data_IF_956321752845
#
_entry.id   IF_956321752845
#
_cell.length_a   1.000
_cell.length_b   1.000
_cell.length_c   1.000
_cell.angle_alpha   90.00
_cell.angle_beta   90.00
_cell.angle_gamma   90.00
#
_symmetry.space_group_name_H-M   'P 1'
#
loop_
_entity.id
_entity.type
_entity.pdbx_description
1 polymer ?
#
# COMPACT_ATOMS: atom_id res chain seq x y z
N UNK A 1 -10.40 -18.75 9.78
CA UNK A 1 -10.68 -17.22 9.97
C UNK A 1 -9.47 -17.14 11.10
N UNK A 2 -9.30 -18.04 11.38
CA UNK A 2 -7.61 -17.51 12.52
C UNK A 2 -6.34 -16.99 11.97
N UNK A 3 -6.20 -17.37 10.80
CA UNK A 3 -5.17 -17.05 10.14
C UNK A 3 -4.91 -15.83 9.15
N UNK A 4 -5.91 -14.95 8.93
CA UNK A 4 -6.28 -13.84 8.26
C UNK A 4 -6.05 -12.76 9.50
N UNK A 5 -5.98 -12.65 10.32
CA UNK A 5 -5.83 -11.89 11.32
C UNK A 5 -4.31 -11.28 11.90
N UNK A 6 -3.77 -12.23 11.72
CA UNK A 6 -2.19 -12.36 11.82
C UNK A 6 -1.44 -12.02 11.16
N UNK A 7 -1.36 -12.16 9.94
CA UNK A 7 -1.18 -11.47 8.99
C UNK A 7 -0.92 -9.82 8.73
N UNK A 8 -2.15 -9.35 9.08
CA UNK A 8 -2.85 -8.20 9.16
C UNK A 8 -1.99 -6.90 10.91
N UNK A 9 -1.88 -8.12 11.75
CA UNK A 9 -1.24 -7.42 12.64
C UNK A 9 0.53 -7.59 12.34
N UNK A 10 0.88 -8.23 11.49
CA UNK A 10 2.49 -8.58 11.18
C UNK A 10 2.63 -6.94 9.75
N UNK A 11 1.58 -6.41 8.96
CA UNK A 11 1.81 -5.40 8.34
C UNK A 11 1.73 -4.48 8.70
N UNK A 12 0.77 -3.97 9.68
CA UNK A 12 0.44 -3.20 10.70
C UNK A 12 1.55 -2.65 11.44
N UNK A 13 2.03 -3.87 12.03
CA UNK A 13 3.57 -3.74 12.89
C UNK A 13 4.62 -3.98 12.41
N UNK A 14 4.75 -3.81 11.28
CA UNK A 14 6.05 -3.58 9.94
C UNK A 14 6.06 -2.25 9.49
N UNK A 15 4.93 -1.84 9.32
CA UNK A 15 4.54 -0.66 9.00
C UNK A 15 4.77 0.64 10.09
N UNK A 16 4.11 0.24 11.13
CA UNK A 16 4.42 0.93 12.54
C UNK A 16 6.11 1.11 12.91
N UNK A 17 6.47 0.11 12.92
CA UNK A 17 8.01 -0.55 13.48
C UNK A 17 9.15 0.17 12.55
N UNK A 18 8.52 0.14 11.42
CA UNK A 18 9.69 0.96 10.54
C UNK A 18 9.83 2.78 10.57
N UNK A 19 8.39 3.18 10.82
CA UNK A 19 8.02 4.40 11.12
C UNK A 19 8.79 4.51 12.75
N UNK A 20 9.05 3.95 13.42
CA UNK A 20 9.72 3.93 14.88
C UNK A 20 11.16 3.55 15.01
N UNK A 21 11.94 3.03 13.63
CA UNK A 21 13.44 3.38 13.94
C UNK A 21 13.71 4.31 13.95
N UNK A 22 14.93 4.66 15.14
CA UNK A 22 15.50 6.13 15.38
C UNK A 22 16.96 5.55 14.84
N UNK A 23 16.63 6.33 13.75
CA UNK A 23 18.47 6.33 13.01
C UNK A 23 19.08 7.38 13.62
N UNK A 24 19.20 7.61 14.89
CA UNK A 24 20.35 8.72 15.70
C UNK A 24 21.45 8.66 14.45
N UNK A 25 21.68 9.40 14.06
CA UNK A 25 23.24 9.81 13.54
C UNK A 25 23.73 11.13 13.92
N UNK A 26 24.12 11.09 14.98
CA UNK A 26 25.08 12.42 15.50
C UNK A 26 26.53 12.66 14.21
N UNK A 27 26.13 13.64 13.66
CA UNK A 27 27.77 14.18 13.02
C UNK A 27 27.77 16.02 12.93
N UNK A 28 28.45 16.71 14.10
CA UNK A 28 28.50 17.83 14.21
C UNK A 28 29.57 18.12 13.08
N UNK A 29 29.96 17.98 12.34
CA UNK A 29 31.42 18.41 11.44
C UNK A 29 30.63 18.34 10.03
N UNK A 30 30.09 17.52 9.91
CA UNK A 30 28.87 17.38 8.23
C UNK A 30 27.82 18.30 7.79
N UNK A 31 27.58 18.64 8.76
CA UNK A 31 26.16 19.74 8.10
C UNK A 31 25.93 20.91 6.70
N UNK A 32 27.47 21.48 7.05
CA UNK A 32 27.70 22.29 5.40
C UNK A 32 27.85 21.00 4.54
N UNK A 33 28.31 20.07 3.99
CA UNK A 33 28.32 19.07 3.23
C UNK A 33 26.91 18.74 2.58
N UNK A 34 26.07 18.40 3.89
CA UNK A 34 24.92 18.18 3.62
C UNK A 34 23.65 18.99 3.10
N UNK A 35 24.21 20.48 3.23
CA UNK A 35 23.65 21.60 2.82
C UNK A 35 23.60 21.58 1.32
N UNK A 36 25.13 21.51 0.95
CA UNK A 36 25.42 20.97 -0.33
C UNK A 36 24.61 20.33 -1.43
N UNK A 37 24.90 19.33 -0.66
CA UNK A 37 24.72 17.58 -1.39
C UNK A 37 22.78 17.87 -0.97
N UNK A 38 21.97 18.62 -0.43
CA UNK A 38 20.94 18.64 -0.60
C UNK A 38 20.48 19.55 -1.41
N UNK A 39 21.17 20.98 -2.06
CA UNK A 39 20.83 21.61 -3.08
C UNK A 39 20.98 21.31 -4.55
N UNK A 40 21.81 20.42 -4.52
CA UNK A 40 22.22 19.87 -5.10
C UNK A 40 21.03 18.88 -6.19
N UNK A 41 20.17 18.12 -4.91
CA UNK A 41 19.11 16.94 -5.42
C UNK A 41 17.68 17.92 -5.82
N UNK A 42 17.61 17.69 -6.79
CA UNK A 42 16.01 18.32 -7.41
C UNK A 42 14.66 17.43 -6.81
N UNK A 43 13.88 18.20 -5.87
CA UNK A 43 13.07 17.30 -4.96
C UNK A 43 11.91 18.03 -5.60
N UNK A 44 11.81 18.63 -6.94
CA UNK A 44 10.42 19.82 -7.55
C UNK A 44 9.73 18.65 -7.73
N UNK A 45 10.06 17.71 -8.57
CA UNK A 45 9.03 16.86 -8.95
C UNK A 45 7.81 15.73 -7.69
N UNK A 46 8.39 16.09 -6.68
CA UNK A 46 7.82 15.29 -5.68
C UNK A 46 7.13 15.86 -4.99
N UNK A 47 7.54 17.22 -4.47
CA UNK A 47 6.69 18.67 -4.20
C UNK A 47 5.57 18.82 -4.98
N UNK A 48 5.60 18.68 -6.71
CA UNK A 48 4.63 18.74 -7.33
C UNK A 48 3.44 17.48 -7.10
N UNK A 49 4.24 16.36 -6.99
CA UNK A 49 3.49 15.07 -6.66
C UNK A 49 2.54 15.23 -5.49
N UNK A 50 2.97 15.71 -4.56
CA UNK A 50 2.71 15.69 -3.31
C UNK A 50 1.48 17.29 -3.29
N UNK A 51 1.43 18.56 -4.04
CA UNK A 51 0.53 19.31 -4.01
C UNK A 51 -0.64 18.95 -4.99
N UNK A 52 -0.20 18.43 -5.72
CA UNK A 52 -1.04 17.24 -6.98
C UNK A 52 -2.27 16.36 -6.08
N UNK A 53 -1.76 15.76 -6.08
CA UNK A 53 -2.36 14.64 -4.39
C UNK A 53 -3.23 15.36 -3.75
N UNK A 54 -3.22 16.86 -3.36
CA UNK A 54 -3.57 17.25 -2.21
C UNK A 54 -3.05 17.40 -0.80
N UNK A 55 -2.25 17.13 -1.24
CA UNK A 55 -1.18 17.04 0.61
C UNK A 55 -0.78 18.66 0.28
N UNK A 56 -0.93 19.88 0.72
CA UNK A 56 -0.56 20.64 0.46
C UNK A 56 0.47 20.97 1.08
N UNK A 57 -0.26 20.34 3.06
CA UNK A 57 0.76 21.00 4.20
C UNK A 57 2.28 20.19 4.08
N UNK A 58 2.58 19.36 3.02
CA UNK A 58 3.61 18.75 3.68
C UNK A 58 4.44 18.86 2.19
N UNK A 59 5.93 19.28 2.18
CA UNK A 59 6.98 18.89 1.22
C UNK A 59 7.84 18.40 1.52
N UNK A 60 8.02 17.59 0.65
CA UNK A 60 8.94 16.55 0.61
C UNK A 60 10.51 17.00 0.86
N UNK A 61 11.20 18.29 0.58
CA UNK A 61 12.10 18.63 0.50
C UNK A 61 11.94 19.30 2.34
N UNK A 62 11.25 19.82 2.34
CA UNK A 62 10.92 20.29 4.19
C UNK A 62 11.24 19.06 4.73
N UNK A 63 10.38 17.99 4.43
CA UNK A 63 11.03 16.69 5.04
C UNK A 63 12.42 15.95 5.33
N UNK A 64 12.65 15.83 4.50
CA UNK A 64 14.52 15.87 4.20
C UNK A 64 15.02 16.72 4.95
N UNK A 65 14.92 17.72 5.00
CA UNK A 65 15.80 18.98 6.15
C UNK A 65 14.78 18.90 7.19
N UNK A 66 13.99 18.77 7.85
CA UNK A 66 14.04 18.09 9.06
C UNK A 66 14.12 16.71 9.43
N UNK A 67 14.46 15.83 8.86
CA UNK A 67 14.82 14.45 9.27
C UNK A 67 16.30 14.63 9.43
N UNK A 68 17.06 15.29 8.72
CA UNK A 68 18.50 15.52 8.93
C UNK A 68 18.77 16.96 10.15
N UNK A 69 18.50 17.66 10.50
CA UNK A 69 18.26 18.00 11.64
C UNK A 69 17.78 17.83 12.83
N UNK A 70 16.68 17.46 12.93
CA UNK A 70 15.83 16.93 14.05
C UNK A 70 16.06 15.18 14.00
N UNK A 71 15.91 14.59 13.20
CA UNK A 71 15.65 13.22 13.15
C UNK A 71 13.83 12.66 13.22
N UNK A 72 13.38 11.56 12.97
CA UNK A 72 11.99 11.80 13.21
C UNK A 72 11.35 12.42 14.59
N UNK A 73 10.74 13.60 14.41
CA UNK A 73 9.82 14.22 15.17
C UNK A 73 8.82 13.55 15.65
N UNK A 74 8.37 13.72 16.98
CA UNK A 74 7.01 13.07 17.37
C UNK A 74 5.69 14.06 16.75
N UNK A 75 5.91 14.94 16.29
CA UNK A 75 4.96 15.63 15.65
C UNK A 75 4.40 15.17 14.51
N UNK A 76 4.69 14.28 13.74
CA UNK A 76 4.01 12.92 12.34
C UNK A 76 3.29 12.56 12.90
N UNK A 77 3.51 11.81 14.28
CA UNK A 77 2.09 11.08 14.76
C UNK A 77 0.93 11.73 15.14
N UNK A 78 0.80 12.80 15.69
CA UNK A 78 -0.01 13.74 15.42
C UNK A 78 -1.13 14.01 14.69
N UNK A 79 -0.20 14.76 13.43
CA UNK A 79 -1.01 14.79 12.07
C UNK A 79 -1.36 13.32 11.48
N UNK A 80 -0.74 12.28 11.11
CA UNK A 80 -0.98 11.01 10.86
C UNK A 80 -2.53 10.64 11.75
N UNK A 81 -2.21 10.86 13.05
CA UNK A 81 -3.04 10.83 14.13
C UNK A 81 -4.71 11.49 13.48
N UNK A 82 -4.87 12.53 13.32
CA UNK A 82 -5.87 13.56 13.26
C UNK A 82 -6.03 12.58 11.47
N UNK A 83 -5.60 12.53 10.85
CA UNK A 83 -5.74 12.39 9.62
C UNK A 83 -6.62 10.86 9.85
N UNK A 84 -6.09 10.04 10.26
CA UNK A 84 -6.59 8.30 10.46
C UNK A 84 -8.28 9.20 11.26
N UNK A 85 -8.15 10.10 12.31
CA UNK A 85 -9.52 10.19 12.98
C UNK A 85 -10.80 10.54 11.61
N UNK A 86 -9.87 11.73 11.18
CA UNK A 86 -11.15 12.43 10.32
C UNK A 86 -11.49 11.65 9.31
N UNK A 87 -10.80 10.89 8.89
CA UNK A 87 -11.08 10.06 7.35
C UNK A 87 -11.85 8.76 8.17
N UNK A 88 -11.92 8.17 9.19
CA UNK A 88 -12.73 7.25 9.80
C UNK A 88 -13.81 7.82 9.78
N UNK A 89 -14.19 9.21 10.80
CA UNK A 89 -15.56 9.64 11.11
C UNK A 89 -16.24 10.07 9.58
N UNK A 90 -15.46 10.88 8.89
CA UNK A 90 -15.88 11.00 7.54
C UNK A 90 -16.79 9.94 6.85
N UNK A 91 -15.80 8.45 6.73
CA UNK A 91 -16.43 7.38 5.71
C UNK A 91 -17.48 6.77 6.80
N UNK A 92 -17.28 7.03 8.08
CA UNK A 92 -18.81 6.30 8.60
C UNK A 92 -19.90 6.88 8.56
N UNK A 93 -19.49 8.33 8.76
CA UNK A 93 -20.88 9.43 8.30
C UNK A 93 -21.57 9.02 7.11
N UNK A 94 -20.43 8.71 5.60
CA UNK A 94 -20.69 8.97 4.37
C UNK A 94 -21.57 7.31 3.97
N UNK A 95 -20.68 6.40 4.34
CA UNK A 95 -21.39 5.09 4.53
C UNK A 95 -22.72 4.56 5.13
N UNK A 96 -22.68 5.35 6.10
CA UNK A 96 -24.41 5.05 7.05
C UNK A 96 -25.74 4.72 6.20
N UNK A 97 -25.97 5.56 5.37
CA UNK A 97 -27.10 5.72 4.40
C UNK A 97 -27.03 4.49 3.63
N UNK A 98 -25.68 4.41 3.21
CA UNK A 98 -26.03 2.79 2.21
C UNK A 98 -26.44 1.99 3.02
N UNK A 99 -25.55 1.73 4.02
CA UNK A 99 -25.94 0.70 5.29
C UNK A 99 -27.10 -0.11 6.04
N UNK A 100 -28.27 1.81 5.95
CA UNK A 100 -29.56 1.66 6.35
C UNK A 100 -30.31 1.03 5.42
N UNK A 101 -29.71 1.95 3.89
CA UNK A 101 -30.91 1.22 2.98
C UNK A 101 -30.57 0.11 2.36
N UNK A 102 -29.07 -1.16 2.57
CA UNK A 102 -29.55 -2.03 2.43
C UNK A 102 -30.68 -3.08 3.74
N UNK A 103 -30.33 -2.66 5.00
CA UNK A 103 -31.08 -2.69 6.19
C UNK A 103 -32.35 -2.92 5.56
N UNK A 104 -32.84 -2.05 5.32
CA UNK A 104 -34.04 -1.66 5.34
C UNK A 104 -34.68 -2.11 4.27
N UNK A 105 -34.21 -2.70 2.81
CA UNK A 105 -34.60 -3.30 1.95
C UNK A 105 -34.85 -4.78 2.51
N UNK A 106 -33.68 -5.04 2.49
CA UNK A 106 -33.82 -6.97 3.55
C UNK A 106 -35.08 -6.79 4.52
N UNK A 107 -35.72 -6.09 5.06
CA UNK A 107 -36.29 -6.09 6.10
C UNK A 107 -37.71 -5.79 5.05
N UNK A 108 -37.81 -5.10 4.16
CA UNK A 108 -38.72 -5.40 3.24
C UNK A 108 -39.29 -6.16 2.90
N UNK A 109 -38.10 -6.90 2.19
CA UNK A 109 -38.18 -8.02 1.35
C UNK A 109 -38.66 -9.53 2.74
N UNK A 110 -38.24 -9.13 4.14
CA UNK A 110 -38.62 -10.25 4.94
C UNK A 110 -40.06 -10.56 5.04
N UNK A 111 -40.57 -8.88 5.47
CA UNK A 111 -42.26 -8.38 5.44
C UNK A 111 -42.78 -8.90 4.32
N UNK A 112 -42.31 -9.01 3.00
CA UNK A 112 -43.30 -9.23 2.16
C UNK A 112 -42.80 -11.00 2.17
N UNK A 113 -42.39 -11.45 1.94
CA UNK A 113 -41.97 -13.02 1.95
C UNK A 113 -43.13 -13.90 3.20
N UNK A 114 -42.87 -13.02 4.25
CA UNK A 114 -44.09 -13.59 4.98
C UNK A 114 -45.18 -13.26 4.83
N UNK A 115 -45.51 -12.11 4.48
CA UNK A 115 -46.93 -11.82 3.73
C UNK A 115 -47.32 -12.89 2.63
N UNK A 116 -46.77 -12.99 1.66
CA UNK A 116 -46.69 -13.94 0.63
C UNK A 116 -46.87 -15.14 0.74
N UNK A 117 -46.21 -15.53 2.09
CA UNK A 117 -46.44 -17.56 2.96
C UNK A 117 -47.87 -17.48 3.81
N UNK A 118 -48.57 -16.53 4.46
CA UNK A 118 -49.45 -16.44 4.52
C UNK A 118 -50.74 -16.85 3.10
N UNK A 119 -50.48 -16.58 2.47
CA UNK A 119 -51.87 -16.86 1.15
C UNK A 119 -51.03 -17.98 0.50
N UNK A 120 -50.04 -18.83 0.79
CA UNK A 120 -49.60 -20.03 0.28
C UNK A 120 -49.14 -19.78 -1.76
N UNK A 121 -48.80 -18.66 -2.06
CA UNK A 121 -48.43 -18.41 -3.28
C UNK A 121 -47.48 -18.31 -2.68
N UNK A 122 -46.65 -19.41 -3.74
CA UNK A 122 -45.37 -19.76 -3.51
C UNK A 122 -44.82 -18.99 -4.39
N UNK A 123 -45.25 -19.09 -5.72
CA UNK A 123 -45.04 -18.38 -7.48
C UNK A 123 -45.18 -16.24 -6.51
N UNK A 124 -46.10 -15.63 -5.53
CA UNK A 124 -45.67 -14.69 -5.56
C UNK A 124 -44.15 -13.97 -4.70
N UNK A 125 -44.45 -15.35 -4.02
CA UNK A 125 -43.35 -15.22 -3.04
C UNK A 125 -41.76 -14.65 -3.72
N UNK A 126 -41.37 -15.99 -4.79
CA UNK A 126 -40.43 -15.77 -5.57
C UNK A 126 -40.50 -14.59 -6.88
N UNK A 127 -41.85 -14.06 -7.41
CA UNK A 127 -41.64 -12.84 -7.78
C UNK A 127 -41.31 -12.01 -7.02
N UNK A 128 -42.00 -11.31 -5.75
CA UNK A 128 -41.00 -10.49 -4.77
C UNK A 128 -39.56 -10.70 -4.15
N UNK A 129 -38.86 -11.82 -4.27
CA UNK A 129 -37.78 -11.95 -4.13
C UNK A 129 -36.97 -11.21 -5.28
N UNK A 130 -37.10 -12.23 -6.79
CA UNK A 130 -36.66 -11.43 -7.81
C UNK A 130 -36.48 -9.72 -8.02
N UNK A 131 -37.63 -9.19 -7.82
CA UNK A 131 -37.72 -8.33 -7.76
C UNK A 131 -36.83 -6.92 -7.15
N UNK A 132 -37.24 -7.61 -5.12
CA UNK A 132 -36.34 -6.94 -4.48
C UNK A 132 -34.63 -7.37 -4.58
N UNK A 133 -34.30 -8.53 -5.22
CA UNK A 133 -32.91 -9.17 -5.68
C UNK A 133 -32.33 -7.90 -6.56
N UNK A 134 -32.90 -8.02 -7.62
CA UNK A 134 -32.59 -7.11 -8.49
C UNK A 134 -32.16 -5.54 -8.09
N UNK A 135 -33.24 -4.76 -7.36
CA UNK A 135 -32.63 -3.78 -6.90
C UNK A 135 -31.55 -3.17 -5.99
N UNK A 136 -31.88 -4.66 -5.43
CA UNK A 136 -30.55 -4.40 -3.94
C UNK A 136 -28.80 -5.23 -5.24
N UNK A 137 -28.99 -5.70 -5.83
CA UNK A 137 -27.69 -6.35 -6.99
C UNK A 137 -27.37 -4.79 -7.49
N UNK A 138 -28.58 -4.25 -7.99
CA UNK A 138 -28.03 -2.81 -8.79
C UNK A 138 -27.26 -1.68 -7.88
N UNK A 139 -28.14 -1.96 -6.57
CA UNK A 139 -27.41 -0.59 -5.47
C UNK A 139 -26.06 -0.93 -5.14
N UNK A 140 -25.80 -2.64 -4.69
CA UNK A 140 -24.55 -3.39 -4.74
C UNK A 140 -23.70 -2.90 -5.82
N UNK A 141 -23.65 -3.27 -6.80
CA UNK A 141 -23.30 -3.05 -7.78
C UNK A 141 -22.63 -1.71 -7.82
N UNK A 142 -23.52 -0.58 -7.78
CA UNK A 142 -22.77 0.96 -7.63
C UNK A 142 -22.04 0.87 -7.04
N UNK A 143 -22.17 0.76 -5.62
CA UNK A 143 -21.29 0.76 -4.25
C UNK A 143 -20.04 0.58 -4.44
N UNK A 144 -20.02 -1.12 -5.34
CA UNK A 144 -18.89 -2.08 -5.23
C UNK A 144 -18.02 -1.33 -6.45
N UNK A 145 -18.73 -0.60 -7.30
CA UNK A 145 -17.53 0.17 -8.37
C UNK A 145 -16.99 1.70 -8.08
N UNK A 146 -17.65 1.85 -7.06
CA UNK A 146 -17.05 3.10 -6.48
C UNK A 146 -15.91 2.39 -5.39
N UNK A 147 -16.20 1.98 -4.67
CA UNK A 147 -15.34 0.97 -4.53
C UNK A 147 -13.91 0.31 -4.81
N UNK A 148 -14.30 -0.32 -5.76
CA UNK A 148 -12.88 -0.32 -7.03
C UNK A 148 -12.36 1.08 -7.37
N UNK A 149 -13.41 2.12 -7.73
CA UNK A 149 -12.53 3.36 -8.30
C UNK A 149 -11.41 3.67 -6.87
N UNK A 150 -12.06 3.87 -5.65
CA UNK A 150 -11.28 4.37 -4.43
C UNK A 150 -9.30 3.53 -4.61
N UNK A 151 -10.10 2.37 -4.82
CA UNK A 151 -9.12 1.22 -5.07
C UNK A 151 -7.87 1.45 -6.19
N UNK A 152 -8.43 1.49 -7.47
CA UNK A 152 -7.61 2.01 -8.52
C UNK A 152 -6.58 3.37 -8.29
N UNK A 153 -7.40 4.23 -8.11
CA UNK A 153 -6.91 5.97 -7.69
C UNK A 153 -5.76 5.68 -7.01
N UNK A 154 -5.62 4.63 -5.63
CA UNK A 154 -4.87 4.89 -4.91
C UNK A 154 -3.80 3.72 -5.28
N UNK A 155 -4.02 2.62 -5.91
CA UNK A 155 -2.76 2.06 -6.40
C UNK A 155 -2.01 2.57 -7.37
N UNK A 156 -2.40 3.27 -8.36
CA UNK A 156 -2.06 3.96 -9.22
C UNK A 156 -0.91 5.23 -8.73
N UNK A 157 -1.61 6.26 -7.30
CA UNK A 157 -1.03 6.86 -6.78
C UNK A 157 0.03 6.09 -6.21
N UNK A 158 0.28 5.27 -5.42
CA UNK A 158 1.32 4.64 -5.60
C UNK A 158 2.48 4.39 -6.05
N UNK A 159 1.84 3.40 -7.52
CA UNK A 159 2.70 3.54 -8.52
C UNK A 159 3.37 4.57 -8.69
N UNK A 160 2.82 5.85 -9.28
CA UNK A 160 3.56 7.51 -9.89
C UNK A 160 4.29 7.56 -8.74
N UNK A 161 3.73 7.37 -6.92
CA UNK A 161 5.30 8.29 -6.10
C UNK A 161 5.89 7.52 -6.43
N UNK A 162 6.24 6.48 -6.79
CA UNK A 162 7.24 5.06 -6.60
C UNK A 162 8.17 6.07 -8.15
N UNK A 163 7.50 5.83 -9.06
CA UNK A 163 8.07 6.31 -10.85
C UNK A 163 8.45 7.26 -10.10
N UNK A 164 8.36 8.38 -9.55
CA UNK A 164 8.97 10.10 -9.08
C UNK A 164 10.49 9.48 -8.20
N UNK A 165 9.92 8.97 -7.24
CA UNK A 165 11.03 8.72 -5.69
C UNK A 165 11.96 7.88 -6.56
N UNK A 166 12.00 6.77 -7.02
CA UNK A 166 13.19 5.90 -7.32
C UNK A 166 14.62 6.79 -7.94
N UNK A 167 14.13 7.45 -8.64
CA UNK A 167 15.53 8.18 -9.25
C UNK A 167 15.90 8.96 -8.42
N UNK A 168 15.09 9.65 -7.71
CA UNK A 168 16.08 10.89 -6.46
C UNK A 168 16.17 9.91 -5.87
N UNK A 169 15.39 8.92 -5.37
CA UNK A 169 16.09 7.96 -4.37
C UNK A 169 17.59 7.39 -4.74
N UNK A 170 17.69 7.26 -6.19
CA UNK A 170 18.95 6.39 -6.75
C UNK A 170 20.28 7.65 -6.29
N UNK A 171 20.11 8.62 -7.01
CA UNK A 171 20.60 9.98 -6.99
C UNK A 171 21.71 10.03 -5.66
N UNK A 172 20.65 9.92 -4.13
CA UNK A 172 20.88 9.75 -3.08
C UNK A 172 21.78 8.55 -2.44
N UNK A 173 21.64 7.53 -3.09
CA UNK A 173 22.63 6.36 -3.06
C UNK A 173 23.86 6.02 -3.93
N UNK A 174 23.90 7.32 -5.09
CA UNK A 174 25.14 7.28 -5.51
C UNK A 174 25.95 8.48 -4.58
N UNK A 175 25.81 9.11 -3.62
CA UNK A 175 26.62 10.04 -2.96
C UNK A 175 26.84 8.88 -2.01
N UNK A 176 25.55 7.96 -1.41
CA UNK A 176 26.11 6.85 -0.39
C UNK A 176 26.96 5.77 -0.51
N UNK A 177 27.11 5.04 -2.20
CA UNK A 177 27.36 4.05 -2.30
C UNK A 177 28.14 4.09 -3.87
N UNK A 178 28.88 3.33 -4.26
CA UNK A 178 29.15 3.01 -5.82
C UNK A 178 27.99 2.89 -6.88
N UNK A 179 28.23 3.28 -7.62
CA UNK A 179 27.07 3.88 -8.92
C UNK A 179 26.50 1.93 -9.46
N UNK A 180 27.37 1.01 -9.31
CA UNK A 180 26.67 0.12 -9.78
C UNK A 180 25.95 -0.59 -8.90
N UNK A 181 26.06 -0.11 -7.71
CA UNK A 181 24.89 -0.62 -6.71
C UNK A 181 23.28 0.34 -6.45
N UNK A 182 23.51 1.12 -6.90
CA UNK A 182 22.27 2.58 -7.51
C UNK A 182 21.72 2.21 -8.22
N UNK A 183 22.33 1.90 -9.29
CA UNK A 183 21.79 1.54 -10.80
C UNK A 183 21.08 -0.19 -10.71
N UNK A 184 21.75 -0.93 -9.78
CA UNK A 184 21.38 -2.22 -8.87
C UNK A 184 19.90 -1.70 -8.45
N UNK A 185 19.78 -1.17 -7.94
CA UNK A 185 18.42 -0.75 -7.19
C UNK A 185 17.35 -0.16 -7.97
N UNK A 186 17.94 0.72 -8.75
CA UNK A 186 16.54 1.51 -10.09
C UNK A 186 16.37 0.23 -10.90
N UNK A 187 16.97 -0.44 -11.57
CA UNK A 187 16.17 -1.69 -12.09
C UNK A 187 15.49 -2.74 -11.28
N UNK A 188 15.83 -2.72 -9.96
CA UNK A 188 15.14 -4.03 -9.24
C UNK A 188 13.53 -2.69 -8.74
N UNK A 189 13.77 -1.82 -8.77
CA UNK A 189 12.59 -0.57 -8.25
C UNK A 189 11.78 -0.78 -9.42
N UNK A 190 12.12 -0.13 -10.23
CA UNK A 190 11.61 -0.70 -11.85
C UNK A 190 10.68 -1.61 -12.21
N UNK A 191 11.15 -3.17 -11.91
CA UNK A 191 10.81 -3.92 -12.28
C UNK A 191 9.73 -4.67 -10.71
N UNK A 192 9.41 -4.66 -9.67
CA UNK A 192 8.83 -4.26 -8.40
C UNK A 192 7.85 -3.15 -9.18
N UNK A 193 7.91 -1.86 -9.72
CA UNK A 193 6.82 -0.70 -9.92
C UNK A 193 5.96 -1.78 -10.96
N UNK A 194 6.69 -2.08 -12.10
CA UNK A 194 6.04 -2.61 -13.25
C UNK A 194 5.42 -3.99 -12.74
N UNK A 195 5.70 -5.16 -12.15
CA UNK A 195 5.13 -5.94 -11.57
C UNK A 195 3.87 -5.54 -10.27
N UNK A 196 3.62 -4.54 -10.00
CA UNK A 196 2.50 -4.05 -9.30
C UNK A 196 1.51 -3.46 -9.91
N UNK A 197 2.13 -2.74 -11.27
CA UNK A 197 0.95 -1.97 -11.98
C UNK A 197 0.79 -2.74 -13.17
N UNK A 198 1.32 -3.91 -13.88
CA UNK A 198 0.94 -4.80 -14.65
C UNK A 198 -0.06 -6.29 -13.64
N UNK A 199 0.13 -6.73 -12.95
CA UNK A 199 0.03 -7.84 -11.62
C UNK A 199 -1.74 -7.68 -11.20
N UNK A 200 -1.39 -6.29 -10.30
CA UNK A 200 -2.31 -5.68 -9.54
C UNK A 200 -3.21 -5.29 -10.31
N UNK A 201 -2.84 -3.96 -10.93
CA UNK A 201 -4.01 -3.38 -11.60
C UNK A 201 -4.74 -3.63 -13.01
N UNK A 202 -3.96 -4.15 -13.86
CA UNK A 202 -4.23 -4.96 -15.16
C UNK A 202 -5.01 -6.68 -14.76
N UNK A 203 -3.91 -7.25 -13.79
CA UNK A 203 -4.84 -8.68 -13.36
C UNK A 203 -5.50 -8.95 -12.63
N UNK A 204 -5.23 -8.64 -11.53
CA UNK A 204 -5.82 -9.12 -10.50
C UNK A 204 -6.87 -8.24 -9.88
N UNK A 205 -6.96 -6.78 -10.42
CA UNK A 205 -8.07 -6.17 -10.13
C UNK A 205 -9.30 -7.02 -10.79
N UNK A 206 -9.25 -6.38 -12.45
CA UNK A 206 -10.59 -7.72 -13.13
C UNK A 206 -10.94 -8.40 -12.64
N UNK A 207 -10.19 -9.89 -11.95
CA UNK A 207 -10.54 -10.83 -11.49
C UNK A 207 -11.19 -10.31 -10.01
N UNK A 208 -10.44 -9.45 -9.49
CA UNK A 208 -11.90 -9.15 -8.19
C UNK A 208 -13.28 -8.77 -8.77
N UNK A 209 -13.02 -8.25 -9.50
CA UNK A 209 -14.18 -7.85 -10.38
C UNK A 209 -14.77 -8.73 -10.66
N UNK A 210 -14.82 -9.82 -11.92
CA UNK A 210 -15.30 -11.14 -11.80
C UNK A 210 -15.89 -11.95 -10.74
N UNK A 211 -15.07 -11.62 -9.99
CA UNK A 211 -15.62 -12.55 -8.67
C UNK A 211 -16.79 -12.04 -8.26
N UNK A 212 -16.68 -10.49 -7.98
CA UNK A 212 -17.97 -10.05 -6.82
C UNK A 212 -19.42 -9.96 -7.59
N UNK A 213 -19.08 -9.88 -9.00
CA UNK A 213 -20.22 -10.14 -10.26
C UNK A 213 -20.50 -11.95 -10.59
N UNK A 214 -19.96 -12.98 -10.15
CA UNK A 214 -20.17 -13.51 -10.11
C UNK A 214 -20.76 -14.41 -8.70
N UNK A 215 -20.57 -13.77 -7.68
CA UNK A 215 -21.03 -13.54 -6.20
C UNK A 215 -22.47 -12.80 -6.11
N UNK A 216 -22.71 -12.38 -6.76
CA UNK A 216 -23.69 -11.47 -6.71
C UNK A 216 -24.83 -12.53 -7.69
N UNK A 217 -24.34 -13.18 -9.39
CA UNK A 217 -24.90 -13.77 -9.94
C UNK A 217 -25.36 -15.14 -9.04
N UNK A 218 -24.71 -15.62 -8.72
CA UNK A 218 -24.47 -17.15 -8.06
C UNK A 218 -25.63 -17.29 -6.95
N UNK A 219 -25.69 -16.29 -5.95
CA UNK A 219 -27.05 -16.30 -5.13
C UNK A 219 -28.50 -15.78 -5.95
N UNK A 220 -28.41 -15.53 -7.36
CA UNK A 220 -29.52 -15.05 -7.88
C UNK A 220 -30.34 -16.59 -8.01
N UNK A 221 -29.65 -17.77 -8.39
CA UNK A 221 -29.85 -18.74 -8.99
C UNK A 221 -30.57 -19.65 -7.81
N UNK A 222 -31.09 -20.48 -7.43
CA UNK A 222 -31.50 -21.34 -5.97
C UNK A 222 -30.64 -22.11 -5.99
N UNK A 223 -29.82 -22.47 -6.87
CA UNK A 223 -29.03 -23.80 -6.96
C UNK A 223 -27.55 -22.90 -6.98
N UNK A 224 -27.04 -23.17 -6.04
CA UNK A 224 -25.22 -22.25 -5.67
C UNK A 224 -24.27 -22.81 -6.95
N UNK A 225 -24.65 -22.88 -7.87
CA UNK A 225 -23.88 -23.02 -9.51
C UNK A 225 -22.81 -22.73 -9.81
N UNK A 226 -22.23 -21.64 -8.91
CA UNK A 226 -21.18 -20.74 -9.52
C UNK A 226 -20.30 -20.61 -7.78
N UNK A 227 -20.65 -21.56 -7.01
CA UNK A 227 -19.59 -21.31 -5.31
C UNK A 227 -18.08 -22.01 -5.98
N UNK A 228 -17.56 -23.18 -6.82
CA UNK A 228 -16.47 -23.64 -6.88
C UNK A 228 -15.73 -22.65 -7.84
N UNK A 229 -16.40 -21.86 -8.95
CA UNK A 229 -16.18 -20.94 -9.27
C UNK A 229 -15.54 -19.63 -8.81
N UNK A 230 -16.33 -19.31 -8.21
CA UNK A 230 -16.41 -18.25 -7.16
C UNK A 230 -14.93 -18.42 -5.63
N UNK A 231 -14.95 -19.39 -5.62
CA UNK A 231 -13.91 -20.50 -4.76
C UNK A 231 -12.51 -20.40 -5.26
N UNK A 232 -12.39 -20.77 -6.69
CA UNK A 232 -11.16 -20.76 -7.61
C UNK A 232 -10.70 -19.26 -8.32
N UNK A 233 -11.78 -18.62 -8.09
CA UNK A 233 -11.56 -17.11 -8.64
C UNK A 233 -10.89 -16.86 -7.20
N UNK A 234 -10.84 -16.48 -6.12
CA UNK A 234 -10.43 -16.48 -4.87
C UNK A 234 -9.38 -17.03 -4.21
N UNK A 235 -9.00 -17.86 -4.71
CA UNK A 235 -8.16 -18.77 -4.51
C UNK A 235 -6.83 -18.19 -5.23
N UNK A 236 -6.82 -17.78 -6.76
CA UNK A 236 -6.25 -17.26 -8.01
C UNK A 236 -5.69 -16.24 -7.17
N UNK A 237 -6.61 -14.87 -6.99
CA UNK A 237 -6.34 -13.83 -6.90
C UNK A 237 -5.42 -13.77 -5.25
N UNK A 238 -5.79 -14.39 -3.95
CA UNK A 238 -4.76 -15.35 -3.18
C UNK A 238 -3.52 -15.52 -3.33
N UNK A 239 -3.76 -16.25 -4.40
CA UNK A 239 -2.08 -16.63 -4.86
C UNK A 239 -1.26 -15.99 -5.46
N UNK A 240 -2.15 -14.85 -6.48
CA UNK A 240 -1.39 -14.15 -7.20
C UNK A 240 -0.66 -12.84 -6.62
N UNK A 241 -1.88 -12.26 -4.81
CA UNK A 241 -0.90 -11.96 -4.12
C UNK A 241 0.42 -11.95 -3.59
N UNK A 242 0.35 -13.36 -3.27
CA UNK A 242 1.59 -13.94 -2.63
C UNK A 242 2.76 -14.66 -3.35
N UNK A 243 2.42 -14.71 -4.42
CA UNK A 243 3.90 -14.75 -5.36
C UNK A 243 4.06 -13.35 -5.82
N UNK A 244 3.65 -12.20 -5.75
CA UNK A 244 4.18 -11.32 -6.55
C UNK A 244 5.05 -10.66 -4.65
N UNK A 245 4.14 -10.83 -3.49
CA UNK A 245 5.07 -10.61 -1.92
C UNK A 245 6.51 -11.15 -2.10
N UNK A 246 6.25 -13.07 -2.42
CA UNK A 246 7.51 -13.57 -2.78
C UNK A 246 8.49 -13.22 -3.87
N UNK A 247 8.03 -13.20 -4.75
CA UNK A 247 9.17 -12.66 -5.90
C UNK A 247 9.47 -11.08 -5.54
N UNK A 248 9.11 -10.24 -4.78
CA UNK A 248 9.45 -8.79 -4.71
C UNK A 248 10.22 -8.78 -3.26
N UNK A 249 9.86 -9.54 -2.57
CA UNK A 249 10.70 -10.38 -1.57
C UNK A 249 12.45 -11.15 -1.64
N UNK A 250 12.08 -11.85 -2.42
CA UNK A 250 13.52 -12.42 -3.47
C UNK A 250 14.63 -11.59 -4.30
N UNK A 251 14.09 -10.93 -4.76
CA UNK A 251 14.37 -9.74 -5.51
C UNK A 251 15.15 -9.01 -4.66
N UNK A 252 14.41 -7.91 -3.69
CA UNK A 252 15.16 -6.74 -2.88
C UNK A 252 16.49 -7.83 -2.13
N UNK A 253 16.43 -9.13 -1.50
CA UNK A 253 17.67 -9.56 -0.96
C UNK A 253 18.32 -9.99 -1.47
N UNK A 254 18.18 -10.61 -2.61
CA UNK A 254 19.06 -10.68 -4.15
C UNK A 254 19.87 -9.65 -3.95
N UNK A 255 19.36 -8.83 -4.10
CA UNK A 255 19.71 -6.97 -4.70
C UNK A 255 20.60 -6.69 -3.46
N UNK A 256 20.15 -6.42 -2.19
CA UNK A 256 20.91 -6.09 -1.20
C UNK A 256 21.97 -6.99 -0.54
N UNK A 257 22.22 -8.41 -1.06
CA UNK A 257 23.27 -8.94 -0.84
C UNK A 257 24.27 -9.08 -2.27
N UNK A 258 24.06 -8.76 -3.43
CA UNK A 258 24.80 -8.22 -4.25
C UNK A 258 25.82 -7.49 -4.73
N UNK A 259 24.75 -6.57 -4.56
CA UNK A 259 25.07 -4.73 -4.19
C UNK A 259 26.46 -4.44 -3.44
N UNK A 260 26.43 -4.65 -2.11
CA UNK A 260 27.48 -4.70 -1.48
C UNK A 260 28.80 -5.61 -1.57
N UNK A 261 28.77 -6.33 -1.96
CA UNK A 261 29.34 -7.22 -2.77
C UNK A 261 30.34 -6.98 -3.80
N UNK A 262 29.66 -6.19 -4.58
CA UNK A 262 30.47 -5.19 -5.98
C UNK A 262 31.42 -4.65 -5.30
N UNK A 263 30.48 -3.55 -4.45
CA UNK A 263 30.93 -1.94 -4.21
C UNK A 263 32.40 -2.40 -3.13
N UNK A 264 32.79 -3.69 -2.35
CA UNK A 264 33.77 -3.84 -2.00
C UNK A 264 34.81 -4.38 -3.29
N UNK A 265 34.57 -4.83 -3.90
CA UNK A 265 35.39 -5.29 -5.52
C UNK A 265 36.10 -3.51 -5.98
N UNK A 266 35.32 -2.51 -6.02
CA UNK A 266 35.62 -1.24 -6.98
C UNK A 266 36.51 -0.61 -5.85
N UNK A 267 35.89 -0.15 -4.11
CA UNK A 267 36.60 0.55 -3.67
C UNK A 267 38.44 0.06 -3.35
N UNK A 268 38.90 -1.39 -3.39
CA UNK A 268 39.91 -1.85 -2.81
C UNK A 268 40.81 -1.46 -4.20
N UNK A 269 40.54 -1.21 -5.42
CA UNK A 269 41.43 -0.58 -6.49
C UNK A 269 41.60 0.67 -6.62
N UNK A 270 40.39 1.70 -6.08
CA UNK A 270 40.62 3.42 -5.46
C UNK A 270 41.83 3.52 -4.55
N UNK A 271 41.21 2.63 -3.40
CA UNK A 271 42.29 3.33 -2.07
C UNK A 271 43.59 2.52 -2.60
N UNK A 272 43.91 1.48 -3.17
CA UNK A 272 45.44 1.53 -3.77
C UNK A 272 45.84 1.73 -4.80
N UNK A 273 45.25 2.84 -5.58
CA UNK A 273 45.90 3.63 -6.66
C UNK A 273 45.67 4.86 -5.37
N UNK A 274 45.32 5.39 -5.07
CA UNK A 274 45.61 6.95 -4.27
C UNK A 274 46.78 6.56 -3.23
N UNK A 275 46.96 5.12 -2.48
CA UNK A 275 48.14 5.52 -1.72
C UNK A 275 49.35 5.22 -1.97
N UNK A 276 49.54 5.12 -4.02
CA UNK A 276 50.73 5.21 -4.31
C UNK A 276 51.44 6.60 -4.00
N UNK A 277 50.74 7.72 -3.72
CA UNK A 277 51.01 9.17 -4.13
C UNK A 277 51.49 9.25 -2.95
N UNK A 278 52.87 9.34 -2.18
CA UNK A 278 53.30 10.03 -0.99
C UNK A 278 52.79 11.39 -0.65
N UNK A 279 51.77 11.49 1.10
CA UNK A 279 51.63 12.74 1.28
C UNK A 279 49.99 13.22 0.48
N UNK A 280 49.38 12.72 -0.22
CA UNK A 280 48.35 13.09 -0.66
C UNK A 280 46.99 12.25 0.27
N UNK A 281 47.65 10.73 0.32
CA UNK A 281 46.45 10.01 0.39
C UNK A 281 45.82 9.94 1.91
N UNK A 282 46.40 10.92 3.06
CA UNK A 282 45.44 10.90 4.37
C UNK A 282 44.33 12.20 3.98
N UNK A 283 45.02 13.15 3.35
CA UNK A 283 44.06 14.30 2.96
C UNK A 283 42.72 14.17 1.85
N UNK A 284 43.13 13.07 1.48
CA UNK A 284 42.10 12.63 0.15
C UNK A 284 41.09 11.21 0.66
N UNK A 285 42.10 10.79 1.77
CA UNK A 285 40.89 9.48 2.25
C UNK A 285 39.86 10.24 3.75
N UNK A 286 40.35 11.35 4.34
CA UNK A 286 39.87 11.79 5.35
C UNK A 286 38.61 12.83 4.64
N UNK A 287 38.81 13.34 3.30
CA UNK A 287 37.68 14.11 2.74
C UNK A 287 36.65 12.92 2.02
N UNK A 288 37.11 12.01 1.25
CA UNK A 288 36.25 10.73 0.97
C UNK A 288 34.88 10.07 1.89
N UNK A 289 36.19 10.32 3.35
CA UNK A 289 35.31 9.10 4.47
C UNK A 289 34.02 10.29 4.86
N UNK A 290 34.43 11.81 4.89
CA UNK A 290 33.46 13.04 5.41
C UNK A 290 31.96 12.83 4.30
N UNK A 291 32.21 12.88 3.09
CA UNK A 291 31.47 12.96 1.66
C UNK A 291 30.87 11.54 1.70
N UNK A 292 31.52 10.46 1.88
CA UNK A 292 30.36 8.49 2.56
C UNK A 292 29.62 8.96 3.17
N UNK A 293 29.92 9.97 4.32
CA UNK A 293 29.20 9.92 5.53
C UNK A 293 28.32 10.60 5.21
N UNK A 294 28.30 11.63 4.94
CA UNK A 294 27.32 12.90 4.57
C UNK A 294 26.03 12.20 3.38
N UNK A 295 26.54 11.47 2.60
CA UNK A 295 25.85 10.57 1.39
C UNK A 295 25.36 9.38 2.55
N UNK A 296 25.82 8.60 3.19
CA UNK A 296 25.01 7.88 3.56
C UNK A 296 23.59 8.75 4.46
N UNK A 297 24.11 9.47 5.30
CA UNK A 297 22.60 10.03 6.33
C UNK A 297 21.86 10.71 5.28
N UNK A 298 22.13 11.26 3.77
CA UNK A 298 21.35 11.94 2.89
C UNK A 298 20.22 10.91 2.26
N UNK A 299 20.76 9.47 2.11
CA UNK A 299 20.55 8.61 1.79
C UNK A 299 19.33 7.91 2.55
N UNK A 300 20.15 7.47 3.92
CA UNK A 300 18.96 7.58 4.90
C UNK A 300 17.96 8.40 5.07
N UNK A 301 17.77 9.93 5.00
CA UNK A 301 16.72 10.57 4.80
C UNK A 301 15.70 10.80 4.19
N UNK A 302 16.21 10.68 2.90
CA UNK A 302 15.78 10.64 1.35
C UNK A 302 14.61 9.32 1.55
N UNK A 303 15.41 8.19 2.04
CA UNK A 303 14.44 7.24 2.33
C UNK A 303 13.93 7.07 3.19
N UNK A 304 13.77 7.71 4.49
CA UNK A 304 12.78 7.87 5.39
C UNK A 304 11.90 8.77 5.22
N UNK A 305 12.08 9.65 4.36
CA UNK A 305 11.08 10.78 3.56
C UNK A 305 10.18 10.49 2.73
N UNK A 306 10.61 9.26 2.11
CA UNK A 306 9.82 8.74 0.77
C UNK A 306 8.93 7.35 1.78
N UNK A 307 9.23 6.68 2.62
CA UNK A 307 8.75 6.02 3.42
C UNK A 307 7.31 6.55 4.33
N UNK A 308 7.61 7.62 4.85
CA UNK A 308 6.85 8.74 5.52
C UNK A 308 5.25 9.07 4.34
N UNK A 309 5.63 9.45 3.29
CA UNK A 309 5.48 9.78 1.85
C UNK A 309 4.00 8.73 1.44
N UNK A 310 5.11 7.86 1.34
CA UNK A 310 4.03 6.64 0.77
C UNK A 310 2.91 6.30 1.73
N UNK A 311 3.30 6.27 3.03
CA UNK A 311 2.36 6.11 4.44
C UNK A 311 0.99 6.91 4.24
N UNK A 312 1.21 8.05 4.04
CA UNK A 312 0.48 9.22 4.27
C UNK A 312 -0.49 9.51 2.99
N UNK A 313 0.12 9.03 1.70
CA UNK A 313 -1.19 8.70 0.33
C UNK A 313 -1.77 7.42 0.43
N UNK A 314 -1.20 6.24 0.77
CA UNK A 314 -1.87 5.17 0.80
C UNK A 314 -2.50 4.98 2.36
N UNK A 315 -2.54 5.27 3.11
CA UNK A 315 -3.05 5.38 4.49
C UNK A 315 -4.68 5.60 4.73
N UNK A 316 -4.75 6.87 4.39
CA UNK A 316 -6.21 7.80 4.01
C UNK A 316 -7.22 6.67 3.18
N UNK A 317 -6.93 5.67 1.82
CA UNK A 317 -7.47 5.36 0.65
C UNK A 317 -7.66 3.41 1.58
N UNK A 318 -6.68 3.37 2.39
CA UNK A 318 -6.41 1.88 2.66
C UNK A 318 -7.46 1.84 4.08
N UNK A 319 -7.80 3.11 4.36
CA UNK A 319 -8.85 3.22 5.82
C UNK A 319 -10.35 3.06 4.73
N UNK A 320 -10.71 3.72 3.97
CA UNK A 320 -11.44 3.81 3.66
C UNK A 320 -11.99 2.70 2.81
N UNK A 321 -10.95 1.98 2.02
CA UNK A 321 -11.50 0.60 1.87
C UNK A 321 -11.79 -0.37 2.64
N UNK A 322 -10.95 -0.10 4.05
CA UNK A 322 -11.28 -1.45 5.06
C UNK A 322 -12.65 -1.45 5.76
N UNK A 323 -13.30 0.15 6.08
CA UNK A 323 -14.25 0.40 6.33
C UNK A 323 -15.58 0.36 5.42
N UNK A 324 -15.45 0.39 4.16
CA UNK A 324 -16.41 0.25 3.04
C UNK A 324 -16.62 -1.62 3.01
N UNK A 325 -15.56 -2.65 3.60
CA UNK A 325 -15.21 -4.09 3.58
C UNK A 325 -15.76 -4.08 4.89
N UNK A 326 -15.87 -3.68 6.05
CA UNK A 326 -16.39 -3.71 7.20
C UNK A 326 -17.93 -3.50 7.25
N UNK A 327 -18.25 -2.55 6.40
CA UNK A 327 -19.70 -2.41 6.24
C UNK A 327 -20.69 -3.10 5.84
N UNK A 328 -20.03 -3.92 4.21
CA UNK A 328 -20.40 -4.98 3.89
C UNK A 328 -20.60 -6.22 4.61
N UNK A 329 -19.59 -6.57 5.57
CA UNK A 329 -19.61 -7.14 6.26
C UNK A 329 -20.91 -7.10 7.25
N UNK A 330 -20.82 -5.87 8.04
CA UNK A 330 -21.60 -5.65 8.96
C UNK A 330 -23.41 -5.43 8.43
N UNK A 331 -23.40 -5.09 7.41
CA UNK A 331 -24.65 -5.21 6.33
C UNK A 331 -25.36 -6.98 6.22
N UNK A 332 -24.39 -7.91 6.05
CA UNK A 332 -24.75 -9.40 6.29
C UNK A 332 -25.07 -9.49 7.32
N UNK A 333 -24.36 -9.64 8.63
CA UNK A 333 -24.55 -10.16 9.60
C UNK A 333 -25.90 -9.25 9.95
N UNK A 334 -26.26 -8.28 9.85
CA UNK A 334 -27.42 -7.53 10.27
C UNK A 334 -28.81 -7.90 9.59
N UNK A 335 -27.99 -8.54 8.53
CA UNK A 335 -29.58 -8.91 7.70
C UNK A 335 -29.43 -10.25 7.71
N UNK A 336 -28.55 -11.26 8.23
CA UNK A 336 -28.86 -12.43 8.33
C UNK A 336 -29.80 -13.21 9.04
N UNK A 337 -30.77 -12.98 9.86
CA UNK A 337 -31.34 -13.20 11.26
C UNK A 337 -32.58 -12.96 10.82
N UNK A 338 -32.80 -11.93 9.78
CA UNK A 338 -34.24 -11.24 8.95
C UNK A 338 -34.35 -11.74 7.84
N UNK A 339 -33.57 -11.39 6.58
CA UNK A 339 -33.66 -12.00 5.63
C UNK A 339 -33.35 -13.75 5.22
N UNK A 340 -33.28 -13.56 3.58
CA UNK A 340 -32.90 -14.28 2.97
C UNK A 340 -31.89 -15.20 2.74
N UNK A 341 -31.46 -16.36 3.06
CA UNK A 341 -30.02 -16.88 2.89
C UNK A 341 -29.32 -16.42 2.01
N UNK A 342 -29.75 -16.21 0.58
CA UNK A 342 -29.60 -15.85 -0.75
C UNK A 342 -29.02 -14.29 -0.86
N UNK A 343 -29.62 -13.90 0.25
CA UNK A 343 -29.35 -12.02 0.30
C UNK A 343 -28.12 -12.06 1.03
N UNK A 344 -27.85 -12.71 2.23
CA UNK A 344 -27.20 -12.38 2.97
C UNK A 344 -26.08 -13.18 2.63
N UNK A 345 -26.00 -13.75 1.52
CA UNK A 345 -25.29 -14.92 1.11
C UNK A 345 -24.07 -13.99 0.19
N UNK A 346 -24.90 -12.75 -0.77
CA UNK A 346 -24.47 -12.43 -1.55
C UNK A 346 -23.89 -10.64 -0.74
N UNK A 347 -24.22 -10.40 0.49
CA UNK A 347 -23.64 -9.53 1.18
C UNK A 347 -22.26 -9.91 1.63
N UNK A 348 -22.55 -11.55 1.97
CA UNK A 348 -20.69 -12.01 2.73
C UNK A 348 -19.77 -12.09 1.03
N UNK A 349 -20.25 -12.19 0.25
CA UNK A 349 -19.52 -12.39 -0.85
C UNK A 349 -19.43 -11.29 -1.45
N UNK A 350 -19.88 -9.97 -1.26
CA UNK A 350 -19.23 -8.78 -1.55
C UNK A 350 -18.17 -8.66 -0.74
N UNK A 351 -18.68 -8.38 0.71
CA UNK A 351 -17.64 -8.27 1.74
C UNK A 351 -16.22 -8.71 1.60
N UNK A 352 -16.10 -10.39 1.47
CA UNK A 352 -15.17 -10.79 0.74
C UNK A 352 -14.26 -10.50 -0.41
N UNK A 353 -15.21 -9.85 -1.33
CA UNK A 353 -14.65 -9.10 -2.53
C UNK A 353 -13.87 -7.64 -2.28
N UNK A 354 -14.69 -7.48 -1.44
CA UNK A 354 -13.82 -5.75 -0.78
C UNK A 354 -13.09 -6.05 -0.13
N UNK A 355 -12.70 -7.34 0.88
CA UNK A 355 -11.67 -7.53 1.56
C UNK A 355 -10.34 -8.01 0.48
N UNK A 356 -10.97 -8.63 -0.45
CA UNK A 356 -9.65 -8.57 -1.63
C UNK A 356 -8.92 -7.78 -1.66
N UNK A 357 -9.61 -6.73 -2.24
CA UNK A 357 -9.54 -5.31 -2.84
C UNK A 357 -9.01 -4.70 -1.73
N UNK A 358 -9.00 -4.70 -0.25
CA UNK A 358 -7.95 -4.23 0.80
C UNK A 358 -6.69 -5.25 0.75
N UNK A 359 -6.68 -6.15 1.02
CA UNK A 359 -5.52 -6.99 1.05
C UNK A 359 -4.64 -6.66 -0.46
N UNK A 360 -5.09 -6.49 -1.72
CA UNK A 360 -4.28 -6.06 -2.80
C UNK A 360 -3.75 -4.46 -2.96
N UNK A 361 -4.53 -3.94 -2.09
CA UNK A 361 -3.86 -2.17 -1.57
C UNK A 361 -2.85 -2.31 -0.25
N UNK A 362 -2.80 -2.93 0.16
CA UNK A 362 -2.20 -3.13 1.78
C UNK A 362 -1.19 -4.06 1.22
N UNK A 363 -0.97 -4.81 0.25
CA UNK A 363 0.09 -6.09 0.29
C UNK A 363 1.18 -4.81 -1.53
N UNK A 364 0.28 -3.91 -1.90
CA UNK A 364 1.53 -3.07 -3.01
C UNK A 364 2.01 -2.31 -2.42
N UNK A 365 1.30 -1.58 -0.82
CA UNK A 365 1.93 -0.72 -0.27
C UNK A 365 3.34 -1.26 0.53
N UNK A 366 3.04 -2.20 0.96
CA UNK A 366 4.27 -3.10 1.46
C UNK A 366 5.42 -3.55 0.78
N UNK A 367 5.10 -3.87 -0.57
CA UNK A 367 5.80 -4.74 -1.49
C UNK A 367 6.59 -2.95 -1.45
N UNK A 368 6.39 -1.67 -1.80
CA UNK A 368 6.59 -0.86 -1.94
C UNK A 368 7.77 -0.06 -0.68
N UNK A 369 6.97 -0.51 -0.04
CA UNK A 369 7.64 -0.13 1.88
C UNK A 369 8.61 -1.11 1.76
N UNK A 370 8.65 -2.23 1.77
CA UNK A 370 9.68 -2.95 1.68
C UNK A 370 11.04 -2.85 0.91
N UNK A 371 10.71 -2.47 -0.37
CA UNK A 371 11.75 -1.75 -1.33
C UNK A 371 12.62 -1.03 -1.19
N UNK A 372 11.93 -0.11 -0.54
CA UNK A 372 12.68 0.82 0.00
C UNK A 372 13.48 1.24 1.39
N UNK A 373 12.76 0.32 2.62
CA UNK A 373 13.18 0.26 3.56
C UNK A 373 14.46 -0.77 3.76
N UNK A 374 14.97 -1.58 2.91
CA UNK A 374 15.26 -2.45 2.93
C UNK A 374 16.83 -2.18 2.32
N UNK A 375 16.23 -1.15 0.79
CA UNK A 375 17.70 -0.08 0.52
C UNK A 375 18.20 0.71 1.47
N UNK A 376 17.49 1.62 1.86
CA UNK A 376 17.75 2.84 2.84
C UNK A 376 18.60 1.67 3.95
N UNK A 377 18.30 0.48 3.95
CA UNK A 377 18.97 -0.15 5.71
C UNK A 377 20.06 -0.75 5.14
N UNK A 378 19.98 -1.19 3.91
CA UNK A 378 21.43 -1.94 3.65
C UNK A 378 22.74 -1.41 3.53
N UNK A 379 22.85 0.03 3.92
CA UNK A 379 24.18 0.49 3.94
C UNK A 379 24.90 0.91 5.11
N UNK A 380 24.35 0.54 6.18
CA UNK A 380 24.10 1.30 7.62
C UNK A 380 25.16 -0.09 8.25
N UNK A 381 25.55 -1.14 7.12
CA UNK A 381 26.06 -2.40 7.75
C UNK A 381 27.84 -2.22 7.33
N UNK A 382 28.06 -1.36 6.44
CA UNK A 382 29.30 -1.26 6.58
C UNK A 382 30.29 -0.37 7.49
N UNK A 383 30.80 -1.82 8.80
CA UNK A 383 31.62 -1.51 9.34
C UNK A 383 32.47 -2.54 9.25
#
# INVERSE_FOLDING_TARGET
>A
MRKVSWQWKIILFLMFAGLFCPVKVHAEETDSYLDELSDEMDYGKLDTFLKDYGVEQVSFSGLVEELMQDGVSTAWGEHVFSAIKTSLVGEIAANRKMLLEIVLLAFCFSVLKNFAGAFHASYISELCFLLVYCVMAVMLLQTFLLFQEVVSKSLESCVEFMKVMVPTFCLSMMFASNVSSAMGFYQTAFLVIYLVEWLFLNLLMPLIHIYVLLEIFGHFVPEERFSNLTELFSEVINWGIKIAGVLVLGLNVVQNLIGPAKDRMGHGIFAKTASVIPGLGNAVGSVTELLLGAGIVMKSCVGTAGLVVLVLISLVPLLKALCLAFFYKLAAAVTEPVSDKRISGCLKGLANGGMLYVKLLGYSVLLFFVTIALTAAASGFIY
#
